data_IF_348484344339
#
_entry.id   IF_348484344339
#
_cell.length_a   1.000
_cell.length_b   1.000
_cell.length_c   1.000
_cell.angle_alpha   90.00
_cell.angle_beta   90.00
_cell.angle_gamma   90.00
#
_symmetry.space_group_name_H-M   'P 1'
#
loop_
_entity.id
_entity.type
_entity.pdbx_description
1 polymer ?
#
# COMPACT_ATOMS: atom_id res chain seq x y z
N UNK A 1 -14.79 -47.65 -5.53
CA UNK A 1 -15.50 -47.07 -4.82
C UNK A 1 -16.04 -45.89 -5.33
N UNK A 2 -17.43 -45.11 -5.62
CA UNK A 2 -17.81 -44.51 -6.27
C UNK A 2 -17.32 -42.88 -5.68
N UNK A 3 -16.67 -41.75 -6.53
CA UNK A 3 -16.39 -40.57 -5.95
C UNK A 3 -17.83 -39.68 -5.75
N UNK A 4 -18.70 -40.16 -4.26
CA UNK A 4 -19.87 -39.26 -4.28
C UNK A 4 -19.19 -38.18 -3.35
N UNK A 5 -19.08 -36.81 -3.61
CA UNK A 5 -19.90 -35.53 -2.68
C UNK A 5 -18.97 -35.32 -2.02
N UNK A 6 -17.49 -34.81 -2.59
CA UNK A 6 -17.01 -33.69 -1.58
C UNK A 6 -17.13 -31.85 -1.21
N UNK A 7 -18.62 -31.84 -2.41
CA UNK A 7 -19.31 -30.43 -1.97
C UNK A 7 -20.24 -30.67 -0.95
N UNK A 8 -20.74 -32.14 -0.37
CA UNK A 8 -21.54 -31.56 1.07
C UNK A 8 -20.70 -31.60 2.20
N UNK A 9 -19.32 -31.88 2.26
CA UNK A 9 -18.53 -31.70 3.32
C UNK A 9 -18.25 -30.08 4.06
N UNK A 10 -18.21 -30.08 5.27
CA UNK A 10 -17.87 -28.99 5.99
C UNK A 10 -16.50 -28.54 5.64
N UNK A 11 -16.15 -27.05 5.41
CA UNK A 11 -15.03 -26.83 6.04
C UNK A 11 -13.85 -27.07 6.90
N UNK A 12 -14.57 -27.59 7.86
CA UNK A 12 -13.65 -28.10 9.05
C UNK A 12 -13.36 -29.82 8.37
N UNK A 13 -14.41 -30.35 7.96
CA UNK A 13 -14.29 -31.79 7.61
C UNK A 13 -12.99 -31.90 6.45
N UNK A 14 -13.33 -30.96 5.59
CA UNK A 14 -11.94 -30.73 4.33
C UNK A 14 -10.83 -30.70 4.73
N UNK A 15 -10.78 -29.44 5.50
CA UNK A 15 -9.55 -29.26 6.39
C UNK A 15 -8.72 -30.61 7.27
N UNK A 16 -9.27 -31.31 7.59
CA UNK A 16 -9.06 -32.72 8.46
C UNK A 16 -8.92 -33.94 7.24
N UNK A 17 -9.27 -33.96 6.16
CA UNK A 17 -9.02 -35.06 5.16
C UNK A 17 -7.84 -34.23 4.50
N UNK A 18 -7.41 -33.26 4.22
CA UNK A 18 -6.32 -32.39 3.52
C UNK A 18 -5.12 -32.83 4.48
N UNK A 19 -5.18 -32.58 6.09
CA UNK A 19 -3.88 -32.87 6.90
C UNK A 19 -3.99 -34.21 7.23
N UNK A 20 -4.60 -35.06 7.05
CA UNK A 20 -4.42 -36.23 7.13
C UNK A 20 -4.00 -36.88 5.94
N UNK A 21 -3.59 -36.40 4.26
CA UNK A 21 -3.44 -36.80 3.26
C UNK A 21 -1.90 -36.37 3.32
N UNK A 22 -1.69 -34.65 3.73
CA UNK A 22 -0.45 -34.38 4.03
C UNK A 22 0.62 -35.42 5.27
N UNK A 23 -0.13 -35.75 6.26
CA UNK A 23 0.85 -36.46 6.86
C UNK A 23 0.81 -37.84 6.64
N UNK A 24 -0.19 -38.25 5.27
CA UNK A 24 0.21 -39.62 4.99
C UNK A 24 1.70 -39.39 3.97
N UNK A 25 1.77 -38.59 3.12
CA UNK A 25 3.13 -38.01 1.81
C UNK A 25 4.05 -38.20 3.06
N UNK A 26 3.88 -37.15 4.55
CA UNK A 26 5.22 -37.10 4.99
C UNK A 26 5.56 -38.41 5.55
N UNK A 27 4.72 -39.31 6.13
CA UNK A 27 4.91 -40.48 6.68
C UNK A 27 5.72 -41.16 5.98
N UNK A 28 5.13 -41.45 4.20
CA UNK A 28 6.13 -42.01 3.37
C UNK A 28 7.18 -41.49 3.15
N UNK A 29 7.65 -40.37 2.66
CA UNK A 29 8.91 -39.71 2.56
C UNK A 29 9.36 -39.94 3.70
N UNK A 30 9.20 -39.74 5.00
CA UNK A 30 10.20 -40.27 6.14
C UNK A 30 10.15 -41.71 6.36
N UNK A 31 9.78 -42.54 5.70
CA UNK A 31 10.06 -44.63 5.50
C UNK A 31 10.89 -44.25 4.56
N UNK A 32 11.33 -43.30 3.44
CA UNK A 32 12.18 -44.31 2.13
C UNK A 32 13.46 -43.00 2.74
N UNK A 33 13.69 -42.42 3.63
CA UNK A 33 14.71 -41.91 3.73
C UNK A 33 15.40 -42.69 4.84
N UNK A 34 15.41 -43.66 5.66
CA UNK A 34 15.81 -44.66 6.42
C UNK A 34 16.42 -46.13 6.09
N UNK A 35 16.62 -46.23 4.70
CA UNK A 35 17.06 -47.44 4.19
C UNK A 35 18.32 -47.42 3.09
N UNK A 36 19.59 -46.06 3.49
CA UNK A 36 20.83 -46.39 2.69
C UNK A 36 21.53 -46.03 4.18
N UNK A 37 22.22 -46.69 4.70
CA UNK A 37 23.88 -46.44 5.40
C UNK A 37 24.79 -46.93 4.28
N UNK A 38 25.86 -46.36 4.22
CA UNK A 38 27.15 -47.47 4.34
C UNK A 38 28.01 -46.51 5.82
N UNK A 39 29.13 -47.57 6.33
CA UNK A 39 29.52 -48.04 7.43
C UNK A 39 30.79 -47.58 7.02
N UNK A 40 31.89 -47.25 8.31
CA UNK A 40 33.70 -47.42 8.38
C UNK A 40 34.39 -46.55 8.49
N UNK A 41 35.03 -46.18 9.53
CA UNK A 41 35.19 -46.27 10.28
C UNK A 41 36.14 -44.83 11.30
N UNK A 42 36.19 -44.58 12.30
CA UNK A 42 37.26 -44.73 13.52
C UNK A 42 37.71 -43.00 13.78
N UNK A 43 37.66 -42.84 15.16
CA UNK A 43 38.91 -41.84 15.95
C UNK A 43 39.10 -40.31 16.22
N UNK A 44 38.76 -39.87 17.30
CA UNK A 44 39.77 -39.49 18.21
C UNK A 44 40.03 -37.79 17.87
N UNK A 45 39.66 -37.54 19.24
CA UNK A 45 39.46 -36.49 20.24
C UNK A 45 39.85 -34.67 19.73
N UNK A 46 39.40 -33.91 20.93
CA UNK A 46 39.89 -32.63 21.28
C UNK A 46 38.92 -31.42 20.62
N UNK A 47 38.56 -30.23 21.39
CA UNK A 47 38.18 -28.84 21.14
C UNK A 47 39.10 -28.13 20.90
N UNK A 48 39.12 -27.22 19.51
CA UNK A 48 39.39 -25.75 19.50
C UNK A 48 38.98 -25.24 18.24
N UNK A 49 37.90 -23.93 18.56
CA UNK A 49 38.02 -22.56 17.85
C UNK A 49 37.73 -22.89 16.02
N UNK A 50 36.61 -21.96 15.51
CA UNK A 50 36.74 -21.09 15.04
C UNK A 50 35.61 -21.52 13.32
N UNK A 51 34.91 -21.11 12.95
CA UNK A 51 34.74 -20.44 11.14
C UNK A 51 34.08 -21.62 10.27
N UNK A 52 32.89 -22.04 9.74
CA UNK A 52 32.90 -21.62 8.70
C UNK A 52 31.50 -21.63 8.24
N UNK A 53 31.14 -21.03 7.08
CA UNK A 53 29.25 -21.16 6.58
C UNK A 53 29.38 -22.34 6.04
N UNK A 54 27.94 -22.50 5.94
CA UNK A 54 27.42 -23.11 4.52
C UNK A 54 25.65 -22.02 4.47
N UNK A 55 25.82 -21.30 2.91
CA UNK A 55 24.65 -21.86 2.27
C UNK A 55 23.08 -21.88 2.41
N UNK A 56 22.46 -21.03 2.15
CA UNK A 56 21.50 -21.20 0.90
C UNK A 56 20.81 -22.18 1.05
N UNK A 57 19.06 -22.15 1.07
CA UNK A 57 18.11 -22.69 0.34
C UNK A 57 17.03 -21.47 -0.02
N UNK A 58 17.02 -21.45 -1.14
CA UNK A 58 16.34 -20.63 -2.36
C UNK A 58 14.69 -20.75 -1.87
N UNK A 59 14.13 -19.99 -1.40
CA UNK A 59 12.62 -19.78 -1.70
C UNK A 59 12.62 -18.44 -2.21
N UNK A 60 11.62 -18.14 -3.24
CA UNK A 60 12.04 -17.20 -4.24
C UNK A 60 11.18 -16.01 -3.64
N UNK A 61 11.67 -14.89 -3.57
CA UNK A 61 11.06 -13.52 -2.68
C UNK A 61 10.33 -12.91 -3.94
N UNK A 62 8.97 -12.88 -3.41
CA UNK A 62 7.51 -12.28 -4.66
C UNK A 62 8.52 -10.74 -4.10
N UNK A 63 8.83 -9.82 -5.18
CA UNK A 63 9.55 -8.73 -4.68
C UNK A 63 8.63 -7.41 -5.07
N UNK A 64 8.91 -6.30 -4.29
CA UNK A 64 8.35 -5.41 -4.53
C UNK A 64 7.60 -4.71 -6.00
N UNK A 65 7.93 -5.42 -7.03
CA UNK A 65 7.18 -5.34 -8.79
C UNK A 65 5.60 -5.60 -8.24
N UNK A 66 5.32 -6.55 -7.61
CA UNK A 66 4.42 -7.27 -7.39
C UNK A 66 3.37 -6.33 -6.86
N UNK A 67 3.56 -5.33 -5.54
CA UNK A 67 2.55 -3.96 -5.50
C UNK A 67 2.39 -3.49 -6.31
N UNK A 68 3.68 -3.12 -6.80
CA UNK A 68 3.74 -1.79 -7.87
C UNK A 68 2.85 -2.28 -9.29
N UNK A 69 2.22 -3.51 -9.13
CA UNK A 69 1.67 -4.25 -10.34
C UNK A 69 0.36 -3.98 -10.28
N UNK A 70 -0.24 -3.28 -8.98
CA UNK A 70 -1.74 -2.88 -8.78
C UNK A 70 -1.38 -2.06 -8.24
N UNK A 71 -0.69 -0.79 -8.50
CA UNK A 71 -0.82 0.41 -8.82
C UNK A 71 -0.88 1.17 -10.18
N UNK A 72 -2.28 1.21 -10.71
CA UNK A 72 -3.09 2.25 -11.52
C UNK A 72 -1.57 2.57 -12.57
N UNK A 73 -1.87 1.43 -13.63
CA UNK A 73 -0.62 1.47 -14.71
C UNK A 73 -0.58 2.80 -15.43
N UNK A 74 -0.89 3.83 -15.29
CA UNK A 74 -0.35 5.39 -15.70
C UNK A 74 0.83 6.14 -15.63
N UNK A 75 1.19 5.57 -14.47
CA UNK A 75 2.19 6.12 -13.34
C UNK A 75 3.63 6.17 -13.83
N UNK A 76 4.01 6.10 -15.11
CA UNK A 76 5.32 5.81 -15.69
C UNK A 76 5.96 6.47 -16.97
N UNK A 77 5.38 7.49 -17.55
CA UNK A 77 5.64 8.13 -18.85
C UNK A 77 6.01 9.55 -17.92
N UNK A 78 6.46 9.88 -17.18
CA UNK A 78 7.62 11.39 -17.46
C UNK A 78 8.82 11.18 -17.21
N UNK A 79 9.89 12.11 -18.41
CA UNK A 79 11.21 12.27 -18.12
C UNK A 79 10.71 13.79 -18.02
N UNK A 80 11.35 14.49 -17.25
CA UNK A 80 11.49 15.71 -17.47
C UNK A 80 12.51 16.50 -18.75
N UNK A 81 12.52 17.29 -19.21
CA UNK A 81 13.22 17.79 -19.95
C UNK A 81 13.88 19.05 -19.83
N UNK A 82 15.24 18.84 -20.48
CA UNK A 82 16.36 20.10 -20.27
C UNK A 82 17.00 19.85 -21.57
N UNK A 83 16.57 20.41 -22.60
CA UNK A 83 16.98 21.34 -23.63
C UNK A 83 18.44 20.62 -24.90
N UNK A 84 17.34 20.16 -25.54
CA UNK A 84 17.96 20.46 -26.83
C UNK A 84 19.74 20.22 -27.68
N UNK A 85 19.40 19.96 -29.19
CA UNK A 85 20.32 18.94 -29.89
C UNK A 85 20.54 17.65 -29.70
N UNK A 86 20.19 16.48 -30.68
CA UNK A 86 19.97 16.82 -32.01
C UNK A 86 19.10 15.40 -32.45
N UNK A 87 18.43 15.11 -32.93
CA UNK A 87 17.70 16.09 -34.10
C UNK A 87 16.36 15.55 -34.56
N UNK A 88 15.73 15.14 -35.81
CA UNK A 88 14.64 14.36 -36.40
C UNK A 88 15.21 12.65 -37.03
N UNK A 89 14.80 11.97 -36.46
CA UNK A 89 14.72 10.44 -37.32
C UNK A 89 13.74 10.09 -38.01
N UNK A 90 13.73 10.37 -39.05
CA UNK A 90 12.50 9.32 -40.12
C UNK A 90 12.10 7.86 -39.38
N UNK A 91 11.14 7.72 -40.20
CA UNK A 91 11.11 6.22 -39.71
C UNK A 91 11.36 4.87 -40.84
N UNK A 92 12.92 5.00 -40.69
CA UNK A 92 13.71 4.21 -41.75
C UNK A 92 15.04 3.44 -41.21
N UNK A 93 14.60 2.68 -40.23
CA UNK A 93 15.58 1.48 -40.19
C UNK A 93 14.93 0.74 -39.27
N UNK A 94 14.41 -0.42 -39.76
CA UNK A 94 14.30 -1.84 -38.71
C UNK A 94 14.91 -3.05 -39.81
N UNK A 95 15.87 -2.79 -40.20
CA UNK A 95 16.37 -4.30 -40.82
C UNK A 95 16.95 -5.20 -40.19
N UNK A 96 16.05 -6.24 -40.29
CA UNK A 96 16.42 -7.38 -39.34
C UNK A 96 17.72 -8.33 -39.89
N UNK A 97 18.44 -8.28 -38.83
CA UNK A 97 19.95 -9.21 -39.19
C UNK A 97 19.23 -10.48 -40.18
N UNK A 98 19.40 -10.52 -41.04
CA UNK A 98 19.02 -11.90 -41.82
C UNK A 98 20.51 -12.63 -41.95
N UNK A 99 20.76 -13.56 -41.45
CA UNK A 99 22.00 -14.77 -41.57
C UNK A 99 21.10 -15.27 -42.75
N UNK A 100 22.12 -15.25 -43.82
CA UNK A 100 22.29 -15.47 -45.32
C UNK A 100 22.97 -16.94 -45.28
N UNK A 101 21.47 -17.99 -44.47
CA UNK A 101 21.67 -19.25 -45.23
C UNK A 101 20.32 -19.88 -46.01
N UNK A 102 20.16 -19.90 -47.23
CA UNK A 102 19.12 -20.45 -48.20
C UNK A 102 18.18 -21.30 -48.01
N UNK A 103 16.66 -20.59 -47.58
CA UNK A 103 15.48 -21.56 -48.39
C UNK A 103 14.27 -20.70 -47.68
N UNK A 104 13.82 -20.99 -48.86
CA UNK A 104 11.98 -19.98 -49.29
C UNK A 104 11.25 -19.72 -47.90
N UNK A 105 10.25 -19.02 -47.44
CA UNK A 105 9.01 -18.81 -46.92
C UNK A 105 8.93 -17.55 -47.09
N UNK A 106 8.24 -17.13 -48.43
CA UNK A 106 7.13 -16.05 -48.53
C UNK A 106 6.33 -15.75 -47.40
N UNK A 107 5.86 -16.17 -46.77
CA UNK A 107 4.22 -16.21 -45.88
C UNK A 107 4.74 -15.69 -44.37
N UNK A 108 6.07 -15.51 -44.07
CA UNK A 108 6.44 -14.90 -42.77
C UNK A 108 6.75 -13.63 -42.43
N UNK A 109 5.93 -12.97 -43.40
CA UNK A 109 6.68 -11.05 -43.13
C UNK A 109 5.21 -11.04 -42.65
N UNK A 110 4.01 -11.06 -43.32
CA UNK A 110 2.69 -10.61 -42.49
C UNK A 110 2.19 -11.22 -40.96
N UNK A 111 2.50 -12.50 -41.02
CA UNK A 111 2.05 -12.77 -39.82
C UNK A 111 2.81 -12.21 -38.71
N UNK A 112 4.14 -11.27 -38.57
CA UNK A 112 4.71 -10.87 -37.86
C UNK A 112 3.74 -9.26 -37.77
N UNK A 113 3.15 -9.00 -38.82
CA UNK A 113 2.75 -7.27 -38.10
C UNK A 113 1.48 -7.65 -37.51
N UNK A 114 0.70 -8.53 -38.16
CA UNK A 114 -0.48 -8.90 -37.48
C UNK A 114 -0.42 -9.32 -36.11
N UNK A 115 1.34 -10.07 -35.53
CA UNK A 115 1.32 -10.42 -34.00
C UNK A 115 1.28 -9.24 -32.92
N UNK A 116 2.02 -8.10 -33.90
CA UNK A 116 2.46 -6.52 -33.24
C UNK A 116 1.23 -6.41 -32.88
N UNK A 117 0.16 -5.98 -33.66
CA UNK A 117 -0.86 -5.28 -33.81
C UNK A 117 -1.70 -5.80 -32.55
N UNK A 118 -1.93 -7.42 -32.71
CA UNK A 118 -2.64 -7.97 -31.17
C UNK A 118 -2.51 -7.72 -30.45
N UNK A 119 -0.81 -7.53 -30.16
CA UNK A 119 -0.48 -7.49 -28.78
C UNK A 119 -0.67 -5.93 -28.31
N UNK A 120 -0.82 -4.65 -29.43
CA UNK A 120 -1.31 -3.65 -28.85
C UNK A 120 -2.91 -3.22 -28.79
N UNK A 121 -3.65 -4.18 -29.66
CA UNK A 121 -5.19 -3.92 -29.12
C UNK A 121 -5.25 -4.95 -28.09
N UNK A 122 -4.84 -6.07 -27.34
CA UNK A 122 -4.87 -6.75 -26.01
C UNK A 122 -4.24 -5.53 -24.84
N UNK A 123 -3.37 -5.17 -25.09
CA UNK A 123 -3.38 -4.05 -24.49
C UNK A 123 -4.32 -3.08 -24.31
N UNK A 124 -4.63 -2.44 -25.05
CA UNK A 124 -5.57 -1.25 -25.26
C UNK A 124 -6.98 -1.63 -24.76
N UNK A 125 -7.12 -2.71 -24.66
CA UNK A 125 -8.50 -3.48 -24.00
C UNK A 125 -7.82 -3.59 -23.21
N UNK A 126 -6.95 -4.43 -22.55
CA UNK A 126 -6.70 -4.57 -20.63
C UNK A 126 -6.77 -3.21 -19.94
N UNK A 127 -5.71 -2.18 -20.45
CA UNK A 127 -6.13 -1.09 -19.64
C UNK A 127 -7.55 -0.73 -19.61
N UNK A 128 -7.87 -0.19 -21.01
CA UNK A 128 -9.45 0.43 -21.03
C UNK A 128 -10.59 -0.20 -20.59
N UNK A 129 -10.28 -1.22 -19.86
CA UNK A 129 -11.65 -2.06 -19.48
C UNK A 129 -11.42 -2.17 -17.85
N UNK A 130 -10.58 -2.08 -17.62
CA UNK A 130 -9.50 -2.16 -16.01
C UNK A 130 -9.67 -3.84 -16.05
N UNK A 131 -9.52 -4.92 -17.03
CA UNK A 131 -9.38 -6.03 -16.58
C UNK A 131 -7.87 -6.63 -15.98
N UNK A 132 -7.97 -7.41 -15.01
CA UNK A 132 -7.19 -8.16 -13.90
C UNK A 132 -6.28 -8.16 -14.81
N UNK A 133 -4.99 -8.87 -13.92
CA UNK A 133 -3.73 -9.56 -14.37
C UNK A 133 -4.05 -10.63 -14.44
N UNK A 134 -4.46 -11.23 -13.32
CA UNK A 134 -5.18 -12.74 -13.59
C UNK A 134 -6.27 -12.97 -14.61
N UNK A 135 -7.30 -12.11 -15.22
CA UNK A 135 -7.89 -12.67 -15.69
C UNK A 135 -7.03 -12.03 -17.48
N UNK A 136 -6.15 -11.32 -17.64
CA UNK A 136 -5.18 -11.30 -18.70
C UNK A 136 -4.33 -12.37 -19.00
N UNK A 137 -3.73 -12.66 -17.79
CA UNK A 137 -2.91 -14.02 -17.96
C UNK A 137 -3.34 -14.91 -18.47
N UNK A 138 -4.97 -15.43 -17.62
CA UNK A 138 -5.53 -16.62 -18.17
C UNK A 138 -6.28 -16.60 -19.58
N UNK A 139 -6.45 -15.23 -20.32
CA UNK A 139 -6.97 -15.20 -21.55
C UNK A 139 -5.22 -15.24 -22.55
N UNK A 140 -4.76 -15.03 -22.12
CA UNK A 140 -3.16 -15.14 -23.03
C UNK A 140 -2.83 -16.76 -22.61
N UNK A 141 -3.23 -17.37 -21.58
CA UNK A 141 -2.70 -18.82 -21.69
C UNK A 141 -3.68 -19.79 -22.13
N UNK A 142 -4.97 -19.47 -22.60
CA UNK A 142 -5.62 -20.11 -23.57
C UNK A 142 -5.75 -19.50 -25.09
N UNK A 143 -5.26 -17.75 -25.33
CA UNK A 143 -5.04 -17.89 -26.42
C UNK A 143 -3.35 -18.45 -26.68
N UNK A 144 -2.14 -18.72 -26.45
CA UNK A 144 -1.48 -19.76 -26.80
C UNK A 144 -1.50 -20.82 -26.72
N UNK A 145 -2.65 -21.34 -26.55
CA UNK A 145 -3.23 -22.75 -27.06
C UNK A 145 -3.11 -23.16 -28.76
N UNK A 146 -3.52 -21.88 -29.03
CA UNK A 146 -3.57 -22.19 -30.87
C UNK A 146 -1.86 -21.38 -31.27
N UNK A 147 -1.83 -21.93 -32.15
CA UNK A 147 -0.44 -22.38 -32.71
C UNK A 147 -0.02 -20.89 -33.28
N UNK A 148 -0.88 -20.08 -33.81
CA UNK A 148 -0.71 -18.69 -34.24
C UNK A 148 -0.55 -17.62 -33.16
N UNK A 149 -0.54 -18.00 -32.14
CA UNK A 149 -0.35 -17.13 -31.04
C UNK A 149 0.78 -17.53 -30.37
N UNK A 150 1.72 -18.04 -30.52
CA UNK A 150 2.66 -18.96 -29.47
C UNK A 150 3.61 -17.90 -28.93
N UNK A 151 3.60 -16.90 -29.93
CA UNK A 151 4.45 -15.58 -29.69
C UNK A 151 3.95 -14.62 -28.67
N UNK A 152 2.66 -14.69 -28.00
CA UNK A 152 2.27 -13.46 -27.51
C UNK A 152 2.78 -14.48 -25.91
N UNK A 153 2.97 -13.16 -25.00
CA UNK A 153 3.38 -13.27 -23.34
C UNK A 153 2.45 -14.18 -22.62
N UNK A 154 2.66 -15.00 -21.78
CA UNK A 154 1.94 -15.68 -20.78
C UNK A 154 1.66 -15.57 -19.47
N UNK A 155 2.06 -13.92 -19.39
CA UNK A 155 1.80 -13.31 -18.42
C UNK A 155 1.47 -11.61 -18.21
N UNK A 156 0.58 -11.51 -17.92
CA UNK A 156 -0.27 -9.42 -18.36
C UNK A 156 0.98 -8.50 -18.12
N UNK A 157 2.01 -9.30 -16.84
CA UNK A 157 2.84 -7.96 -16.44
C UNK A 157 3.67 -7.93 -17.80
N UNK A 158 3.99 -9.06 -18.44
CA UNK A 158 4.55 -9.28 -19.50
C UNK A 158 4.18 -8.72 -20.96
N UNK A 159 2.44 -8.64 -21.20
CA UNK A 159 2.25 -7.89 -21.67
C UNK A 159 1.88 -6.45 -21.75
N UNK A 160 2.02 -5.86 -20.58
CA UNK A 160 1.61 -4.80 -20.86
C UNK A 160 2.70 -4.00 -20.29
N UNK A 161 3.84 -4.67 -20.56
CA UNK A 161 5.54 -3.76 -20.37
C UNK A 161 5.49 -3.24 -18.96
N UNK A 162 5.05 -4.26 -18.43
CA UNK A 162 4.98 -3.32 -16.52
C UNK A 162 6.66 -2.78 -15.76
N UNK A 163 6.93 -1.60 -16.11
CA UNK A 163 8.46 -1.69 -15.51
C UNK A 163 9.08 -2.45 -14.51
N UNK A 164 10.05 -3.33 -14.48
CA UNK A 164 10.36 -4.09 -13.55
C UNK A 164 11.20 -3.18 -12.69
N UNK A 165 11.82 -2.69 -12.53
CA UNK A 165 12.73 -1.39 -11.83
C UNK A 165 12.14 -0.01 -11.59
N UNK A 166 12.62 0.54 -10.62
CA UNK A 166 12.03 1.77 -10.09
C UNK A 166 13.26 1.95 -9.05
N UNK A 167 13.62 3.64 -8.90
CA UNK A 167 14.06 4.17 -8.07
C UNK A 167 13.77 3.89 -6.53
N UNK A 168 14.64 2.91 -6.12
CA UNK A 168 14.56 2.54 -4.46
C UNK A 168 15.48 3.02 -4.04
N UNK A 169 15.35 4.15 -2.61
CA UNK A 169 16.10 4.16 -1.67
C UNK A 169 16.31 3.37 -0.80
N UNK A 170 17.49 3.22 0.25
CA UNK A 170 16.99 2.59 1.29
C UNK A 170 16.93 3.83 2.51
N UNK A 171 16.00 3.31 3.53
CA UNK A 171 15.39 4.09 4.50
C UNK A 171 14.96 3.24 5.66
N UNK A 172 16.48 2.99 6.60
CA UNK A 172 16.42 1.57 7.43
C UNK A 172 15.39 1.92 8.79
N UNK A 173 14.72 0.46 8.71
CA UNK A 173 15.03 -0.63 8.06
C UNK A 173 14.43 -1.44 6.88
N UNK A 174 14.00 -0.33 5.81
CA UNK A 174 13.20 -0.78 4.83
C UNK A 174 13.65 -0.60 3.89
N UNK A 175 12.80 0.01 2.53
CA UNK A 175 13.44 0.85 1.60
C UNK A 175 11.68 1.52 0.91
N UNK A 176 12.06 2.84 0.17
CA UNK A 176 11.25 3.17 -0.01
C UNK A 176 11.20 3.73 -1.66
N UNK A 177 10.12 4.13 -2.45
CA UNK A 177 10.05 4.08 -3.67
C UNK A 177 9.20 5.60 -3.78
N UNK A 178 9.52 6.77 -4.51
CA UNK A 178 9.12 8.18 -4.98
C UNK A 178 8.32 7.47 -6.04
N UNK A 179 6.93 8.08 -5.90
CA UNK A 179 5.94 8.27 -7.52
C UNK A 179 5.76 10.26 -8.05
N UNK A 180 6.29 10.59 -6.71
CA UNK A 180 5.83 12.54 -7.51
C UNK A 180 4.44 12.71 -6.72
N UNK A 181 4.73 13.95 -6.41
CA UNK A 181 3.51 14.90 -5.95
C UNK A 181 2.79 15.49 -7.11
N UNK A 182 4.17 15.94 -7.87
CA UNK A 182 3.43 16.74 -8.97
C UNK A 182 3.23 15.88 -10.42
N UNK A 183 3.02 14.46 -10.38
CA UNK A 183 3.15 13.65 -11.16
C UNK A 183 1.59 13.25 -10.96
N UNK A 184 1.14 12.75 -9.54
CA UNK A 184 0.13 12.77 -8.89
C UNK A 184 -0.68 13.38 -9.45
N UNK A 185 -0.73 14.87 -8.57
CA UNK A 185 -1.61 16.00 -9.38
C UNK A 185 -2.24 16.14 -10.70
N UNK A 186 -0.94 16.04 -11.25
CA UNK A 186 -1.12 15.81 -13.02
C UNK A 186 -2.01 14.74 -13.86
N UNK A 187 -1.88 13.89 -12.91
CA UNK A 187 -2.35 12.66 -13.04
C UNK A 187 -4.47 12.70 -12.98
N UNK A 188 -4.68 13.71 -11.86
CA UNK A 188 -5.73 14.17 -11.05
C UNK A 188 -6.51 15.12 -11.84
N UNK A 189 -5.82 16.08 -12.68
CA UNK A 189 -5.97 17.14 -13.38
C UNK A 189 -6.18 16.79 -14.76
N UNK A 190 -6.04 15.97 -15.36
CA UNK A 190 -5.99 14.95 -16.96
C UNK A 190 -7.17 14.24 -16.61
N UNK A 191 -7.83 13.67 -15.45
CA UNK A 191 -8.63 12.70 -15.30
C UNK A 191 -9.56 13.64 -15.01
N UNK A 192 -9.55 15.27 -14.89
CA UNK A 192 -10.94 15.83 -13.94
C UNK A 192 -11.15 16.90 -15.27
N UNK A 193 -10.41 17.14 -16.12
CA UNK A 193 -10.09 18.05 -17.22
C UNK A 193 -10.10 19.49 -16.27
N UNK A 194 -9.83 19.11 -14.91
CA UNK A 194 -10.03 20.55 -14.12
C UNK A 194 -8.68 21.67 -14.69
N UNK A 195 -8.72 22.64 -14.92
CA UNK A 195 -7.78 24.16 -14.22
C UNK A 195 -7.85 24.92 -13.62
N UNK A 196 -7.71 24.97 -12.68
CA UNK A 196 -7.76 26.06 -11.23
C UNK A 196 -6.39 27.04 -11.28
N UNK A 197 -6.62 27.83 -10.83
CA UNK A 197 -5.49 28.85 -10.56
C UNK A 197 -4.13 28.82 -9.69
N UNK A 198 -5.23 27.58 -8.42
CA UNK A 198 -4.42 27.11 -7.47
C UNK A 198 -4.86 25.85 -7.38
N UNK A 199 -3.92 24.45 -6.84
CA UNK A 199 -4.18 23.83 -6.81
C UNK A 199 -3.62 22.96 -5.19
N UNK A 200 -4.80 22.79 -4.04
CA UNK A 200 -4.99 22.49 -2.48
C UNK A 200 -5.16 21.08 -2.77
N UNK A 201 -4.50 20.27 -1.65
CA UNK A 201 -4.31 18.84 -1.37
C UNK A 201 -3.97 18.23 -0.43
N UNK A 202 -4.80 17.28 0.32
CA UNK A 202 -4.59 16.84 1.43
C UNK A 202 -3.62 15.57 1.55
N UNK A 203 -3.12 15.02 2.39
CA UNK A 203 -2.06 14.69 2.25
C UNK A 203 -2.42 13.34 3.61
N UNK A 204 -2.49 12.17 3.11
CA UNK A 204 -2.65 11.11 4.02
C UNK A 204 -1.20 9.88 4.43
N UNK A 205 -1.08 9.58 5.55
CA UNK A 205 0.35 9.03 5.91
C UNK A 205 -0.40 7.94 7.19
N UNK A 206 -0.48 6.55 6.65
CA UNK A 206 -0.59 5.48 7.76
C UNK A 206 0.29 4.22 7.56
N UNK A 207 0.42 3.64 8.45
CA UNK A 207 0.90 1.71 8.78
C UNK A 207 -0.09 0.95 8.16
N UNK A 208 0.14 0.39 7.34
CA UNK A 208 -0.54 -0.76 6.56
C UNK A 208 0.28 -2.00 6.53
N UNK A 209 -0.18 -2.92 7.36
CA UNK A 209 0.30 -4.16 7.26
C UNK A 209 0.16 -5.20 5.78
N UNK A 210 1.17 -5.81 5.28
CA UNK A 210 0.94 -5.97 4.26
C UNK A 210 0.13 -7.46 4.31
N UNK A 211 0.84 -8.39 5.18
CA UNK A 211 0.24 -9.53 5.68
C UNK A 211 0.22 -10.18 7.10
N UNK A 212 -0.69 -10.66 7.34
CA UNK A 212 -0.78 -11.13 8.74
C UNK A 212 0.49 -12.73 9.39
N UNK A 213 1.10 -12.70 8.31
CA UNK A 213 2.65 -13.69 8.83
C UNK A 213 3.36 -13.01 9.07
N UNK A 214 3.99 -11.85 7.61
CA UNK A 214 5.11 -11.51 7.79
C UNK A 214 4.73 -10.08 9.14
N UNK A 215 6.10 -9.55 9.12
CA UNK A 215 6.37 -8.17 10.32
C UNK A 215 6.21 -6.76 8.96
N UNK A 216 6.12 -7.33 8.23
CA UNK A 216 6.18 -6.07 6.42
C UNK A 216 5.09 -5.29 7.00
N UNK A 217 5.67 -4.00 6.95
CA UNK A 217 4.55 -2.83 7.06
C UNK A 217 4.92 -1.92 5.42
N UNK A 218 3.35 -1.04 5.13
CA UNK A 218 3.56 -0.12 4.34
C UNK A 218 3.40 1.03 5.38
N UNK A 219 4.05 2.24 4.67
CA UNK A 219 3.77 3.54 4.69
C UNK A 219 3.56 4.43 3.81
N UNK A 220 2.77 4.45 3.03
CA UNK A 220 2.42 5.10 1.81
C UNK A 220 2.66 6.66 2.35
N UNK A 221 3.13 7.56 1.27
CA UNK A 221 2.22 9.05 1.40
C UNK A 221 1.41 8.92 0.30
N UNK A 222 0.11 9.14 0.64
CA UNK A 222 -1.13 9.34 0.03
C UNK A 222 -1.31 10.37 -0.41
N UNK A 223 -1.78 11.38 -1.30
CA UNK A 223 -2.19 12.56 -1.90
C UNK A 223 -3.86 12.39 -2.35
N UNK A 224 -4.59 13.45 -1.94
CA UNK A 224 -6.18 13.96 -2.82
C UNK A 224 -6.02 15.37 -3.35
N UNK A 225 -6.20 15.47 -4.50
CA UNK A 225 -6.90 17.02 -4.84
C UNK A 225 -8.16 17.28 -4.52
N UNK A 226 -8.07 18.76 -3.59
CA UNK A 226 -9.38 19.19 -2.99
C UNK A 226 -10.47 19.45 -4.49
N UNK A 227 -11.57 19.84 -4.31
CA UNK A 227 -12.35 19.82 -5.13
C UNK A 227 -12.53 18.87 -6.50
N UNK A 228 -11.65 18.42 -6.83
CA UNK A 228 -12.15 17.01 -7.27
C UNK A 228 -12.64 15.81 -6.62
N UNK A 229 -13.10 14.54 -7.35
CA UNK A 229 -13.99 14.04 -6.73
C UNK A 229 -13.22 13.08 -5.47
N UNK A 230 -13.90 13.18 -4.12
CA UNK A 230 -12.88 12.27 -3.03
C UNK A 230 -13.06 10.83 -2.96
N UNK A 231 -12.64 10.20 -4.51
CA UNK A 231 -12.63 9.22 -5.03
C UNK A 231 -10.97 9.09 -5.39
N UNK A 232 -10.63 10.20 -5.69
CA UNK A 232 -9.30 10.77 -7.01
C UNK A 232 -8.13 10.24 -5.43
N UNK A 233 -7.88 9.50 -4.67
CA UNK A 233 -6.34 9.27 -4.09
C UNK A 233 -5.66 8.69 -5.18
N UNK A 234 -4.30 9.52 -4.81
CA UNK A 234 -2.88 9.43 -5.59
C UNK A 234 -1.95 8.46 -4.64
N UNK A 235 -0.68 7.81 -5.21
CA UNK A 235 0.48 7.65 -4.37
C UNK A 235 1.45 8.36 -4.43
N UNK A 236 1.91 8.91 -3.65
CA UNK A 236 3.48 9.74 -4.12
C UNK A 236 4.54 9.11 -3.13
N UNK A 237 4.60 8.29 -2.35
CA UNK A 237 5.88 7.63 -2.46
C UNK A 237 5.32 6.31 -1.55
N UNK A 238 6.09 5.07 -1.01
CA UNK A 238 5.75 3.80 -0.57
C UNK A 238 7.57 3.51 0.08
N UNK A 239 6.80 3.57 1.53
CA UNK A 239 8.21 3.22 2.36
C UNK A 239 7.56 1.27 2.76
N UNK A 240 8.25 0.46 2.39
CA UNK A 240 7.95 -0.80 2.85
C UNK A 240 9.33 -1.62 4.11
N UNK A 241 8.73 -2.02 4.84
CA UNK A 241 10.01 -2.18 5.58
C UNK A 241 9.42 -3.21 6.73
N UNK A 242 10.39 -3.86 7.55
CA UNK A 242 9.82 -4.49 8.94
C UNK A 242 9.55 -3.94 9.94
N UNK A 243 9.50 -2.94 10.01
CA UNK A 243 8.73 -2.04 11.25
C UNK A 243 8.66 -0.50 10.35
N UNK A 244 8.03 0.22 11.02
CA UNK A 244 7.95 2.10 10.69
C UNK A 244 9.40 2.11 10.60
N UNK A 245 9.90 3.36 9.85
CA UNK A 245 11.07 4.06 9.39
C UNK A 245 11.75 4.31 10.49
N UNK A 246 13.24 4.24 10.72
CA UNK A 246 13.84 4.63 11.87
C UNK A 246 14.01 6.04 11.53
N UNK A 247 14.21 6.84 10.67
CA UNK A 247 14.54 8.03 10.29
C UNK A 247 13.37 8.34 9.62
N UNK A 248 12.31 9.49 10.30
CA UNK A 248 11.39 9.79 10.07
C UNK A 248 11.72 11.20 8.84
N UNK A 249 12.92 11.89 8.78
CA UNK A 249 13.60 12.71 8.04
C UNK A 249 13.90 12.34 7.04
N UNK A 250 14.39 11.24 6.64
CA UNK A 250 15.16 10.32 5.52
C UNK A 250 14.10 9.87 5.12
N UNK A 251 12.65 9.48 5.56
CA UNK A 251 11.44 8.92 5.11
C UNK A 251 10.45 10.13 4.48
N UNK A 252 10.27 10.82 5.14
CA UNK A 252 9.95 12.35 3.95
C UNK A 252 10.66 13.15 3.04
N UNK A 253 11.70 13.03 3.21
CA UNK A 253 13.05 14.18 2.56
C UNK A 253 12.31 14.70 0.88
N UNK A 254 12.39 13.13 -0.09
CA UNK A 254 12.27 13.86 -1.17
C UNK A 254 10.66 14.57 -1.09
N UNK A 255 9.32 14.19 -0.67
CA UNK A 255 8.04 14.76 -0.65
C UNK A 255 8.42 16.03 0.01
N UNK A 256 9.27 16.11 0.69
CA UNK A 256 8.89 17.71 1.62
C UNK A 256 10.24 18.39 0.67
N UNK A 257 11.15 17.87 -0.29
CA UNK A 257 12.38 18.91 -1.41
C UNK A 257 11.11 19.27 -2.68
N UNK A 258 10.32 17.87 -3.22
CA UNK A 258 9.23 18.56 -4.05
C UNK A 258 8.26 19.33 -3.41
N UNK A 259 7.43 19.35 -2.33
CA UNK A 259 6.93 19.64 -2.02
C UNK A 259 7.41 21.85 -1.88
N UNK A 260 8.84 22.01 -1.06
CA UNK A 260 9.35 23.34 -1.33
C UNK A 260 9.35 23.81 -2.68
N UNK A 261 9.21 23.10 -3.94
CA UNK A 261 9.85 23.42 -5.26
C UNK A 261 8.18 23.38 -5.73
N UNK A 262 7.23 22.82 -5.20
CA UNK A 262 6.36 23.30 -5.64
C UNK A 262 5.60 24.62 -5.31
N UNK A 263 5.34 24.67 -3.94
CA UNK A 263 5.10 25.59 -3.55
C UNK A 263 5.68 27.01 -3.93
N UNK A 264 6.93 26.77 -4.39
CA UNK A 264 8.06 28.01 -4.67
C UNK A 264 7.37 28.47 -6.62
N UNK A 265 7.85 27.17 -7.10
CA UNK A 265 7.64 27.59 -9.06
C UNK A 265 6.35 27.32 -9.19
N UNK A 266 5.38 26.58 -8.18
CA UNK A 266 3.82 26.19 -9.05
C UNK A 266 4.03 24.77 -9.82
N UNK A 267 2.75 24.43 -10.34
CA UNK A 267 2.76 23.28 -11.49
C UNK A 267 2.57 23.56 -13.00
N UNK A 268 3.29 23.46 -13.62
CA UNK A 268 2.77 23.72 -14.93
C UNK A 268 2.04 22.29 -15.47
N UNK A 269 0.54 22.85 -16.20
CA UNK A 269 -0.35 22.29 -16.62
C UNK A 269 -1.01 23.22 -17.92
N UNK A 270 -0.66 22.43 -18.73
CA UNK A 270 -1.44 23.02 -20.10
C UNK A 270 -1.13 24.51 -20.90
N UNK A 271 0.36 24.69 -20.03
CA UNK A 271 1.33 25.42 -20.49
C UNK A 271 0.55 26.96 -19.69
N UNK A 272 -0.10 26.45 -18.57
CA UNK A 272 -0.21 27.47 -17.41
C UNK A 272 0.60 27.07 -16.32
N UNK A 273 1.31 28.22 -14.87
CA UNK A 273 1.46 28.05 -13.92
C UNK A 273 0.40 27.81 -13.21
N UNK A 274 -0.03 27.00 -12.25
CA UNK A 274 -1.10 26.85 -11.32
C UNK A 274 -0.32 26.80 -10.11
N UNK A 275 -0.96 27.89 -8.53
CA UNK A 275 0.56 27.39 -7.90
C UNK A 275 -0.49 26.34 -6.94
N UNK A 276 0.60 26.25 -5.66
CA UNK A 276 0.42 25.11 -5.15
C UNK A 276 0.11 24.80 -3.54
N UNK A 277 -0.47 24.22 -2.69
CA UNK A 277 -1.14 24.94 -1.59
C UNK A 277 -1.35 22.91 -0.96
N UNK A 278 -0.83 22.90 0.21
CA UNK A 278 -0.92 21.79 0.95
C UNK A 278 -1.52 22.42 2.17
N UNK A 279 -3.05 21.53 2.17
CA UNK A 279 -4.27 21.95 3.55
C UNK A 279 -3.73 21.51 4.42
N UNK A 280 -4.44 20.37 4.63
CA UNK A 280 -4.32 19.26 5.43
C UNK A 280 -3.54 17.90 5.47
N UNK A 281 -2.89 17.02 6.68
CA UNK A 281 -2.19 16.32 7.13
C UNK A 281 -3.63 15.16 7.87
N UNK A 282 -4.23 14.36 6.91
CA UNK A 282 -5.62 13.71 7.18
C UNK A 282 -4.81 12.15 8.17
N UNK A 283 -4.85 12.08 9.15
CA UNK A 283 -3.75 11.08 10.25
C UNK A 283 -4.29 10.90 11.18
N UNK A 284 -4.53 9.57 11.32
CA UNK A 284 -4.30 8.64 13.04
C UNK A 284 -3.50 8.77 14.50
N UNK A 285 -4.17 9.23 15.19
CA UNK A 285 -3.17 9.60 16.32
C UNK A 285 -1.69 8.98 16.78
N UNK A 286 -1.72 8.03 16.13
CA UNK A 286 -0.19 7.34 15.93
C UNK A 286 0.66 7.57 14.84
N UNK A 287 -0.04 7.78 13.47
CA UNK A 287 0.76 8.72 12.85
C UNK A 287 0.99 9.86 12.50
N UNK A 288 -0.06 10.91 13.18
CA UNK A 288 0.38 11.92 13.40
C UNK A 288 1.23 12.76 14.22
N UNK A 289 1.33 11.42 15.21
CA UNK A 289 2.38 11.81 16.22
C UNK A 289 3.66 11.21 15.89
N UNK A 290 4.34 10.30 14.76
CA UNK A 290 5.05 9.89 14.23
C UNK A 290 5.69 11.02 13.17
N UNK A 291 4.81 11.44 12.27
CA UNK A 291 4.99 12.68 11.52
C UNK A 291 5.49 13.95 11.63
N UNK A 292 5.18 14.41 13.16
CA UNK A 292 4.80 15.28 13.62
C UNK A 292 6.17 15.55 14.28
N UNK A 293 6.82 14.29 14.90
CA UNK A 293 7.59 13.99 16.03
C UNK A 293 7.90 14.42 17.41
N UNK A 294 6.08 14.07 17.77
CA UNK A 294 5.74 14.03 18.66
C UNK A 294 5.99 12.79 19.88
N UNK A 295 5.18 13.54 20.91
CA UNK A 295 4.74 11.97 21.69
C UNK A 295 3.58 11.80 21.50
N UNK A 296 3.39 10.36 21.56
CA UNK A 296 2.89 9.45 21.27
C UNK A 296 1.39 9.88 22.20
N UNK A 297 0.20 9.70 21.44
CA UNK A 297 -1.17 10.08 22.34
C UNK A 297 -1.26 9.40 23.43
N UNK A 298 -1.15 8.72 23.84
CA UNK A 298 -0.65 7.41 25.36
C UNK A 298 0.47 8.21 25.98
N UNK A 299 1.01 8.85 25.92
CA UNK A 299 2.47 9.84 26.47
C UNK A 299 1.84 11.01 27.23
N UNK A 300 2.50 11.10 28.73
CA UNK A 300 2.51 12.14 29.35
C UNK A 300 2.09 13.56 28.64
N UNK A 301 2.43 13.99 27.95
CA UNK A 301 2.48 15.41 26.88
C UNK A 301 1.96 14.72 25.53
N UNK A 302 0.99 14.15 25.27
CA UNK A 302 0.61 13.36 24.05
C UNK A 302 -0.67 14.38 23.38
N UNK A 303 -1.11 15.30 24.08
CA UNK A 303 -2.22 15.92 23.46
C UNK A 303 -1.13 16.68 22.37
N UNK A 304 -1.47 17.18 20.94
CA UNK A 304 -1.26 17.74 19.94
C UNK A 304 -1.62 19.50 20.01
N UNK A 305 -3.30 19.17 20.57
CA UNK A 305 -3.84 20.68 20.48
C UNK A 305 -3.34 21.71 21.63
N UNK A 306 -3.35 20.98 22.96
CA UNK A 306 -2.81 22.06 24.05
C UNK A 306 -1.54 21.36 24.99
N UNK A 307 -1.50 22.52 25.95
CA UNK A 307 0.25 21.75 26.61
C UNK A 307 0.11 20.80 28.08
N UNK A 308 -1.74 19.74 28.05
CA UNK A 308 -2.20 19.44 28.91
C UNK A 308 -0.92 18.08 29.67
N UNK A 309 -0.74 18.42 30.83
CA UNK A 309 -0.08 16.86 31.08
C UNK A 309 -1.08 15.97 32.02
N UNK A 310 -0.87 14.79 31.06
CA UNK A 310 -1.40 13.49 31.74
C UNK A 310 -1.01 13.05 33.27
N UNK A 311 -1.92 12.45 33.84
CA UNK A 311 -1.88 11.68 34.88
C UNK A 311 -1.79 9.96 34.45
N UNK A 312 -1.22 9.76 35.63
CA UNK A 312 -0.88 7.98 35.17
C UNK A 312 -2.28 7.35 36.51
N UNK A 313 -3.30 6.59 35.59
CA UNK A 313 -4.31 5.96 36.56
C UNK A 313 -4.52 4.87 36.02
N UNK A 314 -4.80 3.67 36.77
CA UNK A 314 -5.54 2.11 36.08
C UNK A 314 -4.66 1.91 35.08
N UNK A 315 -3.32 1.97 34.96
CA UNK A 315 -2.60 1.49 33.74
C UNK A 315 -2.67 2.41 32.72
N UNK A 316 -3.01 3.57 32.49
CA UNK A 316 -3.13 4.43 31.73
C UNK A 316 -2.39 6.00 31.95
N UNK A 317 -2.48 6.64 30.60
CA UNK A 317 -2.44 8.04 30.99
C UNK A 317 -3.80 8.40 30.70
N UNK A 318 -4.02 9.57 31.21
CA UNK A 318 -5.37 10.22 31.09
C UNK A 318 -4.89 11.83 31.21
N UNK A 319 -5.87 12.16 30.29
CA UNK A 319 -5.86 14.03 30.22
C UNK A 319 -7.58 14.44 31.02
N UNK A 320 -7.21 14.86 32.06
CA UNK A 320 -7.91 15.29 32.87
C UNK A 320 -8.41 16.76 33.05
N UNK A 321 -7.79 17.69 32.55
CA UNK A 321 -7.54 19.05 33.09
C UNK A 321 -8.19 19.54 31.37
N UNK A 322 -9.02 20.66 31.57
CA UNK A 322 -9.83 21.13 30.37
C UNK A 322 -9.12 22.79 30.09
N UNK A 323 -8.63 22.88 31.41
CA UNK A 323 -7.99 24.47 31.53
C UNK A 323 -6.75 24.90 30.64
N UNK A 324 -6.23 23.41 30.09
CA UNK A 324 -4.46 24.18 29.29
C UNK A 324 -4.46 24.80 28.39
N UNK A 325 -3.73 25.38 28.05
CA UNK A 325 -3.13 26.55 27.16
C UNK A 325 -3.15 25.84 25.90
N UNK A 326 -4.24 26.62 24.97
CA UNK A 326 -3.55 25.88 23.45
C UNK A 326 -2.50 25.96 22.59
N UNK A 327 -2.11 25.24 22.12
CA UNK A 327 -0.91 25.19 21.44
C UNK A 327 -0.90 26.67 19.83
N UNK A 328 -0.08 27.15 19.84
CA UNK A 328 -0.09 27.87 18.36
C UNK A 328 1.03 27.49 17.57
N UNK A 329 0.86 27.41 16.27
CA UNK A 329 2.24 27.33 15.50
C UNK A 329 3.33 27.73 16.38
N UNK A 330 3.88 28.61 16.62
CA UNK A 330 4.57 29.60 17.26
C UNK A 330 5.21 28.87 18.74
N UNK A 331 4.21 28.65 19.49
CA UNK A 331 4.66 27.81 20.46
C UNK A 331 4.77 26.79 20.27
N UNK A 332 4.86 25.69 18.82
CA UNK A 332 5.10 24.37 18.60
C UNK A 332 6.70 24.62 18.02
N UNK A 333 6.81 25.70 16.80
CA UNK A 333 7.89 25.57 16.51
C UNK A 333 8.89 26.27 17.20
N UNK A 334 8.51 27.46 18.64
CA UNK A 334 9.34 27.54 19.60
C UNK A 334 9.72 26.89 20.47
N UNK A 335 9.07 25.64 20.58
CA UNK A 335 9.23 24.40 21.53
C UNK A 335 8.92 24.60 23.12
N UNK A 336 8.30 25.28 23.07
CA UNK A 336 7.48 25.78 24.75
C UNK A 336 7.43 24.52 25.58
N UNK A 337 7.14 23.67 25.08
CA UNK A 337 6.68 22.35 26.23
C UNK A 337 7.44 21.30 25.55
N UNK A 338 9.43 21.56 25.80
CA UNK A 338 9.92 20.70 24.87
C UNK A 338 9.78 19.21 25.25
N UNK A 339 8.54 18.51 26.37
CA UNK A 339 8.87 17.47 26.62
C UNK A 339 7.34 17.02 25.91
N UNK A 340 7.00 17.81 24.96
CA UNK A 340 6.13 17.61 24.07
C UNK A 340 6.69 16.64 22.82
N UNK A 341 8.17 17.37 22.50
CA UNK A 341 8.72 17.22 21.39
C UNK A 341 9.35 15.11 21.20
N UNK A 342 9.59 14.87 20.51
CA UNK A 342 11.10 13.87 20.11
C UNK A 342 11.81 14.20 19.29
N UNK A 343 11.35 15.42 18.44
CA UNK A 343 12.59 15.69 17.16
C UNK A 343 12.25 16.69 16.59
N UNK A 344 12.50 17.09 15.61
CA UNK A 344 12.39 18.45 14.69
C UNK A 344 11.65 17.46 13.52
N UNK A 345 10.72 17.81 12.84
CA UNK A 345 10.36 16.99 11.68
C UNK A 345 10.19 18.30 10.12
N UNK A 346 10.35 17.41 9.46
CA UNK A 346 10.87 18.20 7.54
C UNK A 346 9.57 18.72 7.10
N UNK A 347 8.57 18.47 7.82
CA UNK A 347 7.45 19.16 7.50
C UNK A 347 7.00 20.49 8.16
N UNK A 348 8.02 20.93 9.32
CA UNK A 348 8.08 22.21 9.41
C UNK A 348 9.32 23.06 8.95
N UNK A 349 9.58 22.93 7.26
CA UNK A 349 10.14 23.42 6.04
C UNK A 349 9.11 24.08 5.30
N UNK A 350 7.99 23.38 5.68
CA UNK A 350 7.24 23.98 4.77
C UNK A 350 6.07 24.55 5.41
N UNK A 351 5.98 25.88 4.64
CA UNK A 351 4.62 26.76 5.35
C UNK A 351 3.16 26.52 5.76
N UNK A 352 3.50 25.46 6.85
CA UNK A 352 2.20 24.68 7.42
C UNK A 352 1.92 25.67 9.03
N UNK A 353 0.90 25.42 9.48
CA UNK A 353 0.41 25.78 10.69
C UNK A 353 0.57 24.00 11.13
N UNK A 354 1.63 23.96 12.19
CA UNK A 354 1.91 22.44 12.94
C UNK A 354 0.69 22.07 13.80
N UNK A 355 -0.11 22.90 13.93
CA UNK A 355 -1.30 22.80 15.22
C UNK A 355 -2.68 22.55 14.23
N UNK A 356 -2.53 23.66 13.13
CA UNK A 356 -4.26 23.90 12.34
C UNK A 356 -3.94 22.94 11.09
N UNK A 357 -3.56 22.56 10.36
CA UNK A 357 -3.12 21.87 9.10
C UNK A 357 -3.12 20.13 9.69
N UNK A 358 -2.96 19.94 10.58
CA UNK A 358 -2.79 18.86 11.69
C UNK A 358 -4.24 17.83 12.19
N UNK A 359 -5.65 18.22 11.81
CA UNK A 359 -6.85 18.04 11.79
C UNK A 359 -6.74 16.64 12.73
N UNK A 360 -8.17 16.19 13.45
CA UNK A 360 -7.89 15.12 14.32
C UNK A 360 -8.93 14.20 13.82
N UNK A 361 -8.27 13.10 12.63
CA UNK A 361 -9.47 12.03 12.22
C UNK A 361 -10.60 11.54 13.27
N UNK A 362 -11.95 11.87 12.49
CA UNK A 362 -13.39 11.75 12.69
C UNK A 362 -13.75 10.44 12.96
N UNK A 363 -12.83 9.36 12.35
CA UNK A 363 -13.16 7.93 12.38
C UNK A 363 -12.94 7.42 13.77
N UNK A 364 -11.34 7.71 13.83
CA UNK A 364 -10.44 7.24 14.68
C UNK A 364 -10.97 7.52 16.20
N UNK A 365 -10.92 9.34 16.22
CA UNK A 365 -11.29 9.72 17.16
C UNK A 365 -12.72 9.67 17.72
N UNK A 366 -14.44 9.57 17.03
CA UNK A 366 -14.96 9.89 17.13
C UNK A 366 -15.80 8.10 17.32
N UNK A 367 -16.11 7.78 16.06
CA UNK A 367 -16.06 6.04 15.45
C UNK A 367 -15.75 5.58 16.49
N UNK A 368 -14.50 5.18 16.48
CA UNK A 368 -13.66 3.89 17.15
C UNK A 368 -13.46 4.34 18.41
N UNK A 369 -13.34 5.53 18.84
CA UNK A 369 -12.53 5.98 20.08
C UNK A 369 -13.87 5.96 20.94
N UNK A 370 -14.81 6.97 20.68
CA UNK A 370 -15.74 7.46 21.68
C UNK A 370 -17.21 6.20 21.60
N UNK A 371 -17.56 6.65 20.24
CA UNK A 371 -18.90 5.52 19.47
C UNK A 371 -19.01 3.87 20.00
N UNK A 372 -18.05 3.34 19.67
CA UNK A 372 -17.69 2.06 19.98
C UNK A 372 -17.15 1.53 21.19
N UNK A 373 -17.05 2.63 22.40
CA UNK A 373 -16.75 2.07 23.82
C UNK A 373 -18.15 2.47 24.30
N UNK A 374 -18.78 3.68 23.98
CA UNK A 374 -20.56 3.69 24.94
C UNK A 374 -21.32 2.38 23.46
N UNK A 375 -21.16 1.45 22.79
CA UNK A 375 -22.09 1.07 22.02
C UNK A 375 -21.55 -0.32 23.26
N UNK A 376 -20.02 -0.77 23.29
CA UNK A 376 -19.72 -1.67 24.24
C UNK A 376 -20.18 -1.59 25.48
N UNK A 377 -20.25 -0.25 26.08
CA UNK A 377 -21.18 -0.01 27.56
C UNK A 377 -22.16 -0.72 27.71
N UNK A 378 -23.15 -0.31 26.62
CA UNK A 378 -24.51 -0.43 26.52
C UNK A 378 -24.58 -1.73 26.31
N UNK A 379 -24.26 -2.25 25.54
CA UNK A 379 -24.59 -3.88 25.10
C UNK A 379 -23.91 -4.89 25.32
N UNK A 380 -22.34 -4.98 25.94
CA UNK A 380 -21.68 -5.92 26.55
C UNK A 380 -21.19 -5.17 27.68
N UNK A 381 -20.89 -4.59 28.51
CA UNK A 381 -19.79 -3.79 29.33
C UNK A 381 -20.27 -4.30 30.60
N UNK A 382 -18.95 -4.63 31.61
CA UNK A 382 -19.61 -5.08 33.00
C UNK A 382 -20.16 -4.28 33.76
N UNK A 383 -20.85 -3.29 33.55
CA UNK A 383 -21.06 -2.04 34.01
C UNK A 383 -22.69 -2.47 33.77
N UNK A 384 -23.21 -3.11 34.80
CA UNK A 384 -24.83 -3.45 34.65
C UNK A 384 -25.45 -2.18 34.54
N UNK A 385 -25.35 -0.74 35.12
CA UNK A 385 -26.51 0.30 35.36
C UNK A 385 -26.56 0.76 34.38
N UNK A 386 -25.21 0.63 33.19
CA UNK A 386 -25.65 1.41 31.92
C UNK A 386 -25.67 -0.13 30.77
N UNK A 387 -26.38 -0.65 30.65
CA UNK A 387 -26.70 -1.74 30.21
C UNK A 387 -27.59 -2.10 29.73
N UNK A 388 -28.07 -1.74 28.08
CA UNK A 388 -29.86 -1.89 27.65
C UNK A 388 -30.25 -3.47 27.77
N UNK A 389 -31.36 -3.83 28.20
CA UNK A 389 -31.78 -4.66 28.15
C UNK A 389 -31.99 -5.73 26.47
N UNK A 390 -31.80 -6.95 26.48
CA UNK A 390 -31.42 -7.88 25.09
C UNK A 390 -32.45 -7.20 24.17
N UNK A 391 -34.05 -7.31 24.72
CA UNK A 391 -34.90 -6.58 23.30
C UNK A 391 -35.21 -5.55 23.08
N UNK A 392 -34.69 -4.68 23.75
CA UNK A 392 -34.10 -2.90 23.41
C UNK A 392 -32.51 -3.18 22.25
N UNK A 393 -32.11 -4.07 22.58
CA UNK A 393 -30.79 -3.63 21.79
C UNK A 393 -31.57 -4.42 20.32
N UNK A 394 -31.70 -5.63 20.67
CA UNK A 394 -32.93 -6.22 19.16
C UNK A 394 -33.74 -4.71 18.39
N UNK A 395 -34.23 -3.91 19.32
CA UNK A 395 -35.27 -2.86 18.78
C UNK A 395 -34.26 -1.85 18.04
N UNK A 396 -33.76 -1.55 18.59
CA UNK A 396 -32.34 -0.54 18.01
C UNK A 396 -32.09 -0.89 16.64
N UNK A 397 -31.03 -2.34 17.09
CA UNK A 397 -30.54 -3.02 15.60
C UNK A 397 -31.50 -3.34 14.72
N UNK A 398 -32.81 -3.74 14.91
CA UNK A 398 -34.00 -3.80 13.71
C UNK A 398 -34.21 -2.19 12.62
N UNK A 399 -34.11 -1.27 13.51
CA UNK A 399 -34.38 0.38 13.43
C UNK A 399 -33.09 0.93 12.39
N UNK A 400 -31.50 0.40 12.94
CA UNK A 400 -30.24 0.74 12.46
C UNK A 400 -30.13 0.10 11.10
N UNK A 401 -30.74 -1.08 11.28
CA UNK A 401 -30.31 -1.88 9.91
C UNK A 401 -31.31 -1.72 8.51
N UNK A 402 -32.75 -1.22 8.79
CA UNK A 402 -33.65 -0.68 8.20
C UNK A 402 -33.30 0.91 7.87
N UNK A 403 -32.42 1.47 8.46
CA UNK A 403 -31.64 2.84 8.21
C UNK A 403 -31.01 2.77 6.97
N UNK A 404 -29.98 1.86 7.33
CA UNK A 404 -28.88 1.57 6.63
C UNK A 404 -29.29 0.89 5.12
N UNK A 405 -30.20 0.51 4.67
CA UNK A 405 -30.55 -0.12 3.79
C UNK A 405 -30.57 1.14 3.06
N UNK A 406 -30.90 2.64 3.47
CA UNK A 406 -31.19 3.96 2.12
C UNK A 406 -29.98 4.84 2.16
N UNK A 407 -28.92 4.06 2.78
CA UNK A 407 -27.74 4.90 2.36
C UNK A 407 -26.72 3.82 1.39
N UNK A 408 -27.07 2.82 1.10
CA UNK A 408 -26.19 1.82 0.54
C UNK A 408 -26.18 2.28 -1.23
N UNK A 409 -25.82 3.74 -1.03
CA UNK A 409 -25.03 3.75 -2.96
C UNK A 409 -23.88 4.63 -2.84
N UNK A 410 -22.81 4.42 -2.13
CA UNK A 410 -21.65 4.66 -2.35
C UNK A 410 -20.09 4.03 -2.06
N UNK A 411 -20.69 3.25 -0.70
CA UNK A 411 -19.58 1.63 -0.19
C UNK A 411 -19.91 0.52 -0.55
N UNK A 412 -19.00 -0.26 -1.28
CA UNK A 412 -19.16 -1.87 -0.87
C UNK A 412 -18.26 -1.95 -0.12
N UNK A 413 -18.87 -2.97 0.80
CA UNK A 413 -18.10 -3.59 2.19
C UNK A 413 -17.77 -4.99 1.68
N UNK A 414 -16.25 -4.79 1.43
CA UNK A 414 -15.69 -6.09 1.45
C UNK A 414 -15.43 -6.72 2.69
N UNK A 415 -15.61 -8.10 3.19
CA UNK A 415 -15.76 -8.39 4.54
C UNK A 415 -17.30 -9.06 5.13
N UNK A 416 -17.79 -10.03 4.47
CA UNK A 416 -19.19 -10.33 5.36
C UNK A 416 -18.98 -11.13 6.54
N UNK A 417 -18.29 -10.78 7.67
CA UNK A 417 -18.04 -10.93 9.06
C UNK A 417 -19.42 -11.22 9.82
N UNK A 418 -20.07 -12.44 9.50
CA UNK A 418 -21.10 -13.12 10.35
C UNK A 418 -21.05 -13.04 11.64
N UNK A 419 -21.66 -12.00 12.51
CA UNK A 419 -22.26 -11.91 13.48
C UNK A 419 -23.31 -13.46 13.93
N UNK A 420 -22.42 -15.08 14.29
CA UNK A 420 -23.35 -15.92 14.38
C UNK A 420 -23.57 -16.07 15.91
N UNK A 421 -24.87 -16.34 16.41
CA UNK A 421 -25.44 -16.06 17.65
C UNK A 421 -25.04 -16.73 19.10
#
# INVERSE_FOLDING_TARGET
MSPRNLLLLSLRQKRRILKNNINLKSYLNNKFALQQQPVITNEIRSKKQQESTPQNHNLQLESVSEIISNADSDLLNYVPEQNNYLEKFDIEEFSPLIDESNSSDSDCIDLLEDSIDLRIKLQKWGTGHNVTHSAISDLLKILKTHQCFSDLPSEARTLLQTPTTTVIRQVEPGQYCHLGLAAGIIKVLKKSNSCHETVVVHINIDGIPIHKSTNKQLWPILGSVKDVSDSDVFVIGIYEGCSKPNDLNNYLRDFVEESVELISNGIIYKSRKIDFQIEAFICDAPARAFITSIKNHTGYYGCGKCTVKGKYVDNRVVMLKTDAELRTNDSFRGRVQEKHHNGISDLEKLPLDMIESFPYEYMHLICLGVTKKLLKLWTSGKVKVFRLGPKVILKISKKTRKSWQVFTCRVQPETKTTFRN
#
